data_IF_084917745190
#
_entry.id   IF_084917745190
#
_cell.length_a   1.000
_cell.length_b   1.000
_cell.length_c   1.000
_cell.angle_alpha   90.00
_cell.angle_beta   90.00
_cell.angle_gamma   90.00
#
_symmetry.space_group_name_H-M   'P 1'
#
loop_
_entity.id
_entity.type
_entity.pdbx_description
1 polymer ?
#
# COMPACT_ATOMS: atom_id res chain seq x y z
N UNK A 1 -29.08 21.55 -34.24
CA UNK A 1 -29.48 20.73 -33.60
C UNK A 1 -28.08 20.33 -32.61
N UNK A 2 -27.51 20.99 -30.99
CA UNK A 2 -28.11 21.29 -30.56
C UNK A 2 -29.19 20.55 -29.67
N UNK A 3 -28.32 18.75 -28.52
CA UNK A 3 -29.13 18.54 -27.81
C UNK A 3 -27.96 17.32 -27.88
N UNK A 4 -27.12 17.45 -27.08
CA UNK A 4 -26.65 15.51 -26.43
C UNK A 4 -25.35 16.59 -25.36
N UNK A 5 -25.02 17.51 -25.15
CA UNK A 5 -24.05 18.25 -24.46
C UNK A 5 -24.11 18.70 -23.08
N UNK A 6 -24.98 17.85 -22.80
CA UNK A 6 -25.33 18.09 -21.00
C UNK A 6 -25.81 17.01 -20.12
N UNK A 7 -25.84 15.78 -20.44
CA UNK A 7 -25.66 14.63 -19.48
C UNK A 7 -24.28 13.75 -18.87
N UNK A 8 -23.20 13.75 -19.74
CA UNK A 8 -22.31 13.37 -19.18
C UNK A 8 -21.24 14.49 -18.58
N UNK A 9 -21.71 15.22 -17.64
CA UNK A 9 -21.04 16.00 -16.88
C UNK A 9 -21.43 15.82 -15.36
N UNK A 10 -22.01 14.56 -15.21
CA UNK A 10 -23.02 14.07 -13.56
C UNK A 10 -22.27 12.88 -13.58
N UNK A 11 -21.07 12.37 -13.63
CA UNK A 11 -19.99 11.24 -12.41
C UNK A 11 -19.02 11.57 -12.26
N UNK A 12 -18.72 11.34 -11.60
CA UNK A 12 -17.17 11.85 -10.51
C UNK A 12 -16.89 12.86 -10.89
N UNK A 13 -17.50 13.25 -9.84
CA UNK A 13 -17.21 14.72 -8.88
C UNK A 13 -17.47 14.33 -7.60
N UNK A 14 -16.47 13.17 -7.09
CA UNK A 14 -15.85 12.95 -5.38
C UNK A 14 -15.17 13.37 -5.45
N UNK A 15 -14.58 14.51 -4.78
CA UNK A 15 -13.46 14.71 -4.24
C UNK A 15 -13.10 13.49 -3.28
N UNK A 16 -11.94 12.91 -3.41
CA UNK A 16 -11.31 12.27 -3.10
C UNK A 16 -11.03 12.87 -1.34
N UNK A 17 -11.87 12.15 -0.02
CA UNK A 17 -11.63 12.65 0.82
C UNK A 17 -10.51 13.25 1.48
N UNK A 18 -10.76 14.35 2.33
CA UNK A 18 -9.68 15.12 3.06
C UNK A 18 -8.96 14.67 3.76
N UNK A 19 -7.86 14.31 3.61
CA UNK A 19 -6.86 14.41 4.58
C UNK A 19 -6.59 12.57 5.41
N UNK A 20 -5.47 12.29 4.60
CA UNK A 20 -4.40 11.65 5.52
C UNK A 20 -2.83 11.85 4.80
N UNK A 21 -2.63 13.45 4.62
CA UNK A 21 -1.55 14.04 4.19
C UNK A 21 -2.00 14.97 2.96
N UNK A 22 -2.32 16.67 3.68
CA UNK A 22 -2.59 17.15 3.04
C UNK A 22 -2.15 18.27 1.82
N UNK A 23 -1.30 17.21 1.42
CA UNK A 23 -0.12 17.56 -0.32
C UNK A 23 -0.55 16.34 -1.48
N UNK A 24 -1.18 15.46 -0.82
CA UNK A 24 -1.05 14.12 -2.16
C UNK A 24 -2.15 14.33 -2.82
N UNK A 25 -1.98 15.29 -4.11
CA UNK A 25 -3.06 15.22 -5.30
C UNK A 25 -3.60 14.27 -6.14
N UNK A 26 -3.49 12.91 -5.40
CA UNK A 26 -3.79 11.67 -6.17
C UNK A 26 -3.02 10.67 -7.24
N UNK A 27 -3.65 9.52 -7.31
CA UNK A 27 -3.10 8.64 -8.81
C UNK A 27 -4.20 9.30 -9.83
N UNK A 28 -3.82 8.94 -10.71
CA UNK A 28 -4.30 9.46 -12.34
C UNK A 28 -4.74 8.14 -13.06
N UNK A 29 -5.65 8.61 -14.00
CA UNK A 29 -5.78 6.90 -14.90
C UNK A 29 -5.00 7.09 -15.63
N UNK A 30 -3.86 6.12 -16.26
CA UNK A 30 -2.92 5.98 -16.91
C UNK A 30 -1.56 6.29 -16.31
N UNK A 31 -1.79 6.04 -14.85
CA UNK A 31 -0.26 6.06 -14.12
C UNK A 31 0.34 5.20 -13.89
N UNK A 32 1.76 5.11 -13.75
CA UNK A 32 2.63 3.76 -13.69
C UNK A 32 2.58 3.76 -12.40
N UNK A 33 2.35 2.56 -11.48
CA UNK A 33 1.99 2.18 -10.32
C UNK A 33 3.33 1.27 -9.90
N UNK A 34 3.84 1.46 -9.03
CA UNK A 34 4.94 0.48 -8.16
C UNK A 34 4.71 -0.10 -7.11
N UNK A 35 4.04 -1.03 -6.95
CA UNK A 35 4.05 -1.41 -5.32
C UNK A 35 5.22 -1.95 -4.82
N UNK A 36 6.03 -1.09 -3.61
CA UNK A 36 7.08 -2.38 -3.29
C UNK A 36 6.69 -2.76 -2.13
N UNK A 37 6.52 -4.47 -1.67
CA UNK A 37 6.82 -4.70 -0.84
C UNK A 37 7.79 -5.86 -0.09
N UNK A 38 8.78 -4.76 0.44
CA UNK A 38 10.03 -5.85 1.10
C UNK A 38 9.10 -6.72 2.16
N UNK A 39 10.07 -7.74 2.85
CA UNK A 39 10.00 -8.41 3.77
C UNK A 39 8.87 -9.51 3.24
N UNK A 40 10.12 -11.04 2.88
CA UNK A 40 9.53 -12.12 3.25
C UNK A 40 8.13 -12.44 3.03
N UNK A 41 6.94 -12.03 2.85
CA UNK A 41 5.63 -12.18 2.36
C UNK A 41 4.97 -11.56 0.88
N UNK A 42 5.76 -11.62 -0.13
CA UNK A 42 5.41 -10.66 -1.44
C UNK A 42 4.19 -11.09 -1.99
N UNK A 43 2.94 -11.96 -1.27
CA UNK A 43 1.81 -11.56 -1.72
C UNK A 43 1.25 -10.96 -0.41
N UNK A 44 1.48 -10.12 0.14
CA UNK A 44 1.46 -9.78 1.47
C UNK A 44 -0.08 -8.79 1.31
N UNK A 45 -1.25 -9.15 2.51
CA UNK A 45 -3.17 -8.54 2.47
C UNK A 45 -2.63 -7.41 1.52
N UNK A 46 -1.59 -6.51 2.36
CA UNK A 46 -1.52 -5.19 2.07
C UNK A 46 -1.42 -4.76 0.36
N UNK A 47 -0.74 -5.24 -0.09
CA UNK A 47 0.12 -5.37 -1.23
C UNK A 47 -0.70 -5.91 -2.39
N UNK A 48 -1.36 -7.14 -2.22
CA UNK A 48 -2.26 -7.79 -3.21
C UNK A 48 -3.48 -6.76 -3.29
N UNK A 49 -3.83 -5.97 -2.17
CA UNK A 49 -4.89 -4.97 -2.20
C UNK A 49 -4.86 -3.89 -3.44
N UNK A 50 -3.19 -3.12 -2.78
CA UNK A 50 -2.86 -1.88 -3.56
C UNK A 50 -2.73 -2.54 -4.59
N UNK A 51 -2.55 -3.86 -5.42
CA UNK A 51 -2.34 -3.68 -7.09
C UNK A 51 -4.00 -4.06 -7.93
N UNK A 52 -4.64 -4.34 -6.88
CA UNK A 52 -5.88 -4.53 -7.31
C UNK A 52 -6.67 -3.31 -7.03
N UNK A 53 -6.26 -2.22 -6.24
CA UNK A 53 -6.82 -1.11 -6.09
C UNK A 53 -6.44 -0.60 -7.15
N UNK A 54 -4.88 -0.19 -7.56
CA UNK A 54 -4.80 0.53 -8.60
C UNK A 54 -4.81 0.51 -9.69
N UNK A 55 -5.09 -0.93 -10.16
CA UNK A 55 -5.24 -1.87 -11.74
C UNK A 55 -7.09 -1.02 -12.10
N UNK A 56 -7.62 -1.89 -11.28
CA UNK A 56 -9.61 -1.93 -11.30
C UNK A 56 -9.59 -0.35 -10.60
N UNK A 57 -9.64 -0.06 -9.57
CA UNK A 57 -10.07 1.45 -9.10
C UNK A 57 -9.47 2.44 -9.86
N UNK A 58 -8.10 2.81 -10.06
CA UNK A 58 -7.70 3.85 -10.76
C UNK A 58 -7.13 3.83 -11.42
N UNK A 59 -7.58 2.87 -12.39
CA UNK A 59 -6.95 2.17 -13.77
C UNK A 59 -5.64 2.75 -14.26
N UNK A 60 -4.28 2.57 -13.13
CA UNK A 60 -3.68 2.39 -13.47
C UNK A 60 -3.05 1.91 -14.91
N UNK A 61 -2.12 2.97 -15.53
CA UNK A 61 -1.50 2.59 -16.70
C UNK A 61 -0.50 0.62 -16.77
N UNK A 62 -0.05 0.94 -15.76
CA UNK A 62 1.06 0.01 -15.43
C UNK A 62 1.15 -0.42 -14.18
N UNK A 63 0.85 -1.77 -13.65
CA UNK A 63 1.07 -2.21 -11.97
C UNK A 63 2.40 -2.82 -11.93
N UNK A 64 3.63 -2.16 -11.11
CA UNK A 64 4.54 -3.28 -11.07
C UNK A 64 4.95 -3.83 -9.61
N UNK A 65 4.80 -5.00 -9.58
CA UNK A 65 5.09 -5.76 -7.78
C UNK A 65 6.54 -6.62 -8.51
N UNK A 66 7.21 -6.47 -6.90
CA UNK A 66 8.30 -7.43 -6.70
C UNK A 66 8.02 -8.18 -5.89
N UNK A 67 8.50 -10.12 -5.63
CA UNK A 67 8.42 -10.89 -5.39
C UNK A 67 9.66 -12.07 -5.47
N UNK A 68 9.50 -12.91 -4.67
CA UNK A 68 10.55 -13.83 -4.25
C UNK A 68 10.12 -15.00 -5.60
N UNK A 69 11.46 -15.68 -6.14
CA UNK A 69 11.05 -16.56 -7.46
C UNK A 69 9.88 -17.81 -6.68
N UNK A 70 9.92 -18.18 -5.77
CA UNK A 70 8.44 -18.97 -5.41
C UNK A 70 6.67 -18.29 -5.30
N UNK A 71 7.13 -16.87 -5.53
CA UNK A 71 5.87 -16.39 -5.50
C UNK A 71 5.56 -15.76 -7.07
N UNK A 72 6.72 -15.97 -8.00
CA UNK A 72 6.15 -15.38 -9.18
C UNK A 72 5.12 -15.87 -10.12
N UNK A 73 4.47 -17.39 -10.29
CA UNK A 73 4.11 -17.91 -10.79
C UNK A 73 2.54 -17.66 -9.93
N UNK A 74 2.58 -17.67 -8.27
CA UNK A 74 1.08 -16.91 -7.52
C UNK A 74 0.44 -15.83 -7.57
N UNK A 75 1.58 -15.09 -8.12
CA UNK A 75 0.53 -13.47 -8.35
C UNK A 75 -0.28 -13.43 -8.99
N UNK A 76 -0.03 -13.93 -10.84
CA UNK A 76 -1.92 -14.04 -11.41
C UNK A 76 -2.51 -14.66 -11.34
N UNK A 77 -2.05 -16.17 -10.31
CA UNK A 77 -3.40 -17.41 -9.49
C UNK A 77 -4.01 -15.88 -8.11
N UNK A 78 -3.06 -15.54 -7.51
CA UNK A 78 -3.74 -14.98 -6.35
C UNK A 78 -4.72 -13.74 -6.97
N UNK A 79 -4.08 -12.61 -7.67
CA UNK A 79 -4.51 -11.22 -8.18
C UNK A 79 -5.43 -11.44 -9.45
N UNK A 80 -5.51 -12.39 -9.95
CA UNK A 80 -6.11 -12.39 -11.40
C UNK A 80 -4.91 -12.19 -12.58
N UNK A 81 -5.55 -12.56 -13.93
CA UNK A 81 -5.07 -12.04 -15.10
C UNK A 81 -4.59 -10.82 -15.45
N UNK A 82 -4.14 -9.90 -15.56
CA UNK A 82 -3.78 -8.43 -15.61
C UNK A 82 -3.75 -7.65 -14.70
N UNK A 83 -4.50 -8.00 -13.22
CA UNK A 83 -3.59 -7.02 -11.74
C UNK A 83 -2.61 -6.50 -11.91
N UNK A 84 -1.52 -7.31 -12.63
CA UNK A 84 0.02 -6.42 -12.42
C UNK A 84 0.27 -6.49 -14.02
N UNK A 85 1.56 -5.89 -14.50
CA UNK A 85 1.64 -5.67 -15.94
C UNK A 85 3.15 -5.91 -15.58
N UNK A 86 3.99 -5.83 -14.73
CA UNK A 86 5.32 -6.27 -14.42
C UNK A 86 5.40 -6.60 -13.15
N UNK A 87 6.07 -8.48 -12.97
CA UNK A 87 6.25 -9.27 -11.73
C UNK A 87 7.81 -9.05 -11.79
N UNK A 88 8.41 -8.64 -10.98
CA UNK A 88 10.00 -8.16 -11.12
C UNK A 88 10.55 -9.58 -9.87
N UNK A 89 11.33 -10.60 -10.10
CA UNK A 89 11.63 -10.98 -9.16
C UNK A 89 13.09 -10.65 -8.33
N UNK A 90 13.03 -10.16 -7.57
CA UNK A 90 13.93 -9.25 -7.06
C UNK A 90 15.33 -9.93 -6.38
N UNK A 91 14.78 -11.65 -5.91
CA UNK A 91 16.23 -12.37 -5.39
C UNK A 91 16.70 -12.51 -7.09
N UNK A 92 16.56 -12.45 -8.40
CA UNK A 92 17.51 -12.44 -9.45
C UNK A 92 17.76 -11.12 -10.28
N UNK A 93 16.52 -10.39 -9.90
CA UNK A 93 17.05 -9.05 -10.93
C UNK A 93 17.09 -7.77 -9.58
N UNK A 94 18.11 -6.84 -10.33
CA UNK A 94 18.25 -5.57 -9.56
C UNK A 94 17.26 -4.49 -9.93
N UNK A 95 15.79 -4.54 -9.76
CA UNK A 95 14.45 -3.92 -9.48
C UNK A 95 15.16 -2.05 -10.00
N UNK A 96 16.39 -1.41 -9.63
CA UNK A 96 16.59 -0.64 -10.07
C UNK A 96 17.73 -0.38 -11.34
N UNK A 97 17.47 -1.55 -12.27
CA UNK A 97 18.04 -1.81 -13.26
C UNK A 97 17.34 -2.08 -14.35
N UNK A 98 16.13 -2.87 -13.96
CA UNK A 98 14.94 -3.18 -14.57
C UNK A 98 14.22 -2.38 -14.86
N UNK A 99 13.75 -1.27 -13.95
CA UNK A 99 12.47 -0.11 -14.16
C UNK A 99 13.20 1.09 -14.97
N UNK A 100 12.48 1.26 -15.83
CA UNK A 100 13.53 2.72 -16.40
C UNK A 100 13.58 4.05 -15.45
N UNK A 101 14.53 5.02 -15.25
CA UNK A 101 14.61 6.16 -14.63
C UNK A 101 13.44 7.02 -14.68
N UNK A 102 12.84 7.60 -14.27
CA UNK A 102 11.51 8.66 -14.23
C UNK A 102 10.28 8.35 -14.61
N UNK A 103 10.30 6.46 -14.43
CA UNK A 103 8.97 6.37 -14.86
C UNK A 103 7.86 5.91 -14.10
N UNK A 104 8.30 5.86 -12.80
CA UNK A 104 7.32 5.95 -11.54
C UNK A 104 6.75 6.61 -11.40
N UNK A 105 5.39 7.07 -11.04
CA UNK A 105 4.94 8.08 -10.50
C UNK A 105 3.94 7.74 -8.58
N UNK A 106 3.89 6.20 -9.01
CA UNK A 106 3.25 6.08 -7.46
C UNK A 106 4.01 4.94 -6.75
N UNK A 107 4.41 5.25 -5.64
CA UNK A 107 4.95 4.18 -5.11
C UNK A 107 4.53 3.76 -3.48
N UNK A 108 4.12 2.70 -2.95
CA UNK A 108 2.91 2.23 -1.53
C UNK A 108 4.69 1.70 -1.25
N UNK A 109 5.00 2.21 -0.33
CA UNK A 109 6.35 1.34 0.13
C UNK A 109 5.59 1.05 1.55
N UNK A 110 5.73 -0.55 1.99
CA UNK A 110 5.79 -1.38 3.53
C UNK A 110 6.84 -1.68 4.02
N UNK A 111 8.16 -0.83 3.60
CA UNK A 111 9.27 -1.42 4.02
C UNK A 111 10.48 -0.36 4.58
N UNK A 112 9.96 1.09 4.03
CA UNK A 112 10.79 1.41 4.40
C UNK A 112 12.28 2.09 3.90
N UNK A 113 12.24 1.20 2.65
CA UNK A 113 13.20 0.96 1.75
C UNK A 113 13.17 2.17 0.61
N UNK A 114 12.12 2.85 0.58
CA UNK A 114 11.71 3.43 -0.68
C UNK A 114 12.64 4.59 -1.14
N UNK A 115 12.97 5.17 -0.45
CA UNK A 115 14.37 6.40 -0.30
C UNK A 115 15.39 6.02 -1.44
N UNK A 116 15.80 4.20 -1.55
CA UNK A 116 16.99 4.03 -2.49
C UNK A 116 16.17 4.34 -4.07
N UNK A 117 14.73 3.96 -4.14
CA UNK A 117 13.99 3.99 -5.88
C UNK A 117 13.81 5.39 -6.31
N UNK A 118 13.82 6.74 -5.56
CA UNK A 118 14.28 7.96 -5.73
C UNK A 118 14.44 8.33 -7.39
N UNK A 119 15.32 7.59 -7.96
CA UNK A 119 16.20 7.44 -9.01
C UNK A 119 15.05 7.13 -10.22
N UNK A 120 13.65 6.38 -10.01
CA UNK A 120 12.99 5.37 -10.98
C UNK A 120 11.91 6.26 -10.83
N UNK A 121 11.52 7.36 -9.78
CA UNK A 121 10.24 8.09 -9.36
C UNK A 121 10.43 9.22 -10.74
N UNK A 122 9.22 9.42 -11.64
CA UNK A 122 8.88 10.73 -12.56
C UNK A 122 9.30 12.03 -11.66
N UNK A 123 10.35 12.66 -12.21
CA UNK A 123 10.17 14.37 -10.94
C UNK A 123 9.01 15.15 -11.32
N UNK A 124 8.86 15.76 -10.00
CA UNK A 124 7.80 16.86 -9.83
C UNK A 124 6.40 16.02 -9.99
N UNK A 125 5.97 15.00 -10.39
CA UNK A 125 4.74 14.39 -10.18
C UNK A 125 4.87 12.89 -9.01
N UNK A 126 6.08 12.75 -9.15
CA UNK A 126 6.07 11.31 -8.52
C UNK A 126 6.01 11.11 -6.43
N UNK A 127 5.06 10.21 -6.55
CA UNK A 127 4.72 10.08 -4.96
C UNK A 127 5.38 8.73 -4.46
N UNK A 128 5.66 9.10 -3.45
CA UNK A 128 6.06 7.59 -2.00
C UNK A 128 4.85 7.93 -1.14
N UNK A 129 4.30 6.74 -0.68
CA UNK A 129 3.35 7.19 0.60
C UNK A 129 3.91 5.74 1.32
N UNK A 130 4.58 5.95 2.59
CA UNK A 130 5.21 5.23 2.96
C UNK A 130 3.42 4.44 4.25
N UNK A 131 3.56 3.21 4.98
CA UNK A 131 3.00 3.04 5.58
C UNK A 131 4.17 1.98 7.11
N UNK A 132 5.23 1.97 6.48
CA UNK A 132 6.36 0.76 7.21
C UNK A 132 7.43 2.02 7.78
N UNK A 133 7.73 3.38 7.46
CA UNK A 133 8.55 4.00 8.05
C UNK A 133 8.10 4.71 9.80
N UNK A 134 8.84 5.57 10.17
CA UNK A 134 8.30 6.03 11.68
C UNK A 134 7.21 7.24 11.34
N UNK A 135 6.38 7.63 12.04
CA UNK A 135 5.82 8.58 11.75
C UNK A 135 6.62 9.70 12.37
N UNK A 136 6.20 10.88 11.83
CA UNK A 136 6.82 11.85 12.28
C UNK A 136 6.00 12.02 13.46
N UNK A 137 6.72 12.48 14.89
CA UNK A 137 6.68 13.00 16.06
C UNK A 137 5.04 13.36 16.23
N UNK A 138 4.97 14.39 15.52
CA UNK A 138 3.54 15.52 14.98
C UNK A 138 2.94 14.42 14.91
N UNK A 139 2.69 13.70 14.22
CA UNK A 139 1.74 12.60 13.26
C UNK A 139 1.68 11.53 14.58
N UNK A 140 2.65 10.85 15.22
CA UNK A 140 2.64 9.91 16.41
C UNK A 140 1.67 10.55 17.18
N UNK A 141 1.87 11.82 17.84
CA UNK A 141 1.30 12.51 19.05
C UNK A 141 -0.11 12.52 18.53
N UNK A 142 -0.75 12.63 17.14
CA UNK A 142 -1.91 12.92 16.93
C UNK A 142 -2.80 11.68 16.66
N UNK A 143 -1.74 10.48 16.33
CA UNK A 143 -2.89 8.99 16.09
C UNK A 143 -3.61 8.60 17.39
N UNK A 144 -4.56 7.79 16.73
CA UNK A 144 -5.23 6.72 17.45
C UNK A 144 -4.50 6.36 18.61
N UNK A 145 -3.17 5.76 18.49
CA UNK A 145 -2.11 5.22 19.86
C UNK A 145 -2.09 5.97 21.01
N UNK A 146 -1.89 7.36 20.57
CA UNK A 146 -1.67 8.12 21.32
C UNK A 146 -2.80 8.94 22.57
N UNK A 147 -4.05 8.70 21.36
CA UNK A 147 -5.13 9.36 22.38
C UNK A 147 -6.02 8.12 23.17
N UNK A 148 -5.25 7.83 24.07
CA UNK A 148 -5.70 6.91 25.77
C UNK A 148 -6.20 7.81 26.68
N UNK A 149 -6.53 7.05 27.34
CA UNK A 149 -7.43 8.11 28.69
C UNK A 149 -6.05 8.53 29.99
N UNK A 150 -5.10 8.34 29.33
CA UNK A 150 -3.82 8.54 30.11
C UNK A 150 -3.22 9.70 29.10
N UNK A 151 -3.44 9.73 28.18
CA UNK A 151 -2.61 10.60 27.15
C UNK A 151 -1.22 11.48 27.27
N UNK A 152 -0.07 9.81 26.81
CA UNK A 152 0.97 10.17 26.75
C UNK A 152 1.25 11.04 25.83
N UNK A 153 2.34 11.81 26.85
CA UNK A 153 2.63 12.75 25.61
C UNK A 153 4.32 11.79 25.64
N UNK A 154 4.34 12.30 23.74
CA UNK A 154 5.93 11.80 23.43
C UNK A 154 6.62 13.13 24.17
N UNK A 155 7.60 12.46 25.11
CA UNK A 155 9.16 13.34 25.24
C UNK A 155 9.16 14.17 24.68
N UNK A 156 9.39 15.47 24.66
CA UNK A 156 9.97 16.71 23.18
C UNK A 156 10.77 16.24 22.60
N UNK A 157 12.07 15.86 22.97
CA UNK A 157 13.19 14.95 22.66
C UNK A 157 13.03 14.16 21.49
N UNK A 158 11.91 12.78 21.68
CA UNK A 158 11.79 11.85 20.87
C UNK A 158 10.52 12.73 19.83
N UNK A 159 9.62 13.67 19.94
CA UNK A 159 9.11 14.16 18.97
C UNK A 159 10.16 15.41 18.21
N UNK A 160 11.12 15.86 18.85
CA UNK A 160 12.01 16.60 17.91
C UNK A 160 12.93 15.23 16.89
N UNK A 161 13.24 14.28 17.45
CA UNK A 161 14.34 13.52 16.70
C UNK A 161 13.06 12.89 15.69
N UNK A 162 12.15 12.42 15.82
CA UNK A 162 11.10 12.03 14.84
C UNK A 162 10.81 12.88 14.01
N UNK A 163 10.41 13.88 14.03
CA UNK A 163 10.81 15.09 13.33
C UNK A 163 11.66 15.42 12.30
N UNK A 164 12.80 15.69 12.43
CA UNK A 164 13.62 15.36 11.98
C UNK A 164 14.15 14.27 11.19
N UNK A 165 14.12 13.13 11.36
CA UNK A 165 14.10 11.69 10.63
C UNK A 165 13.00 11.76 9.50
N UNK A 166 11.79 12.36 9.82
CA UNK A 166 11.13 12.82 8.64
C UNK A 166 11.42 13.98 7.70
N UNK A 167 11.86 14.56 8.26
CA UNK A 167 12.57 15.96 7.63
C UNK A 167 13.45 15.86 6.90
N UNK A 168 14.00 14.73 7.21
CA UNK A 168 15.42 14.67 6.21
C UNK A 168 15.01 13.79 5.34
N UNK A 169 13.91 12.92 5.45
CA UNK A 169 13.66 11.84 4.16
C UNK A 169 12.60 12.81 3.50
N UNK A 170 11.76 13.62 3.84
CA UNK A 170 11.33 14.95 2.64
C UNK A 170 12.22 15.34 2.21
N UNK A 171 13.15 15.64 2.88
CA UNK A 171 14.05 17.06 1.77
C UNK A 171 15.02 16.33 1.21
N UNK A 172 15.14 14.73 1.20
CA UNK A 172 15.85 13.67 0.16
C UNK A 172 14.99 13.46 -0.94
N UNK A 173 13.41 13.36 -0.65
CA UNK A 173 12.90 13.13 -2.15
C UNK A 173 12.42 14.28 -2.42
N UNK A 174 12.20 15.38 -1.72
CA UNK A 174 12.44 16.26 -2.78
C UNK A 174 13.42 16.87 -3.44
N UNK A 175 14.23 16.47 -3.31
CA UNK A 175 16.00 16.86 -3.72
C UNK A 175 15.65 16.31 -5.26
N UNK A 176 14.82 15.35 -5.66
CA UNK A 176 14.89 14.33 -6.49
C UNK A 176 13.23 14.69 -7.23
N UNK A 177 12.71 16.05 -6.74
CA UNK A 177 11.28 16.27 -7.04
C UNK A 177 9.97 15.18 -6.71
N UNK A 178 10.42 14.74 -5.69
CA UNK A 178 9.28 13.43 -5.28
C UNK A 178 8.90 13.69 -4.10
N UNK A 179 7.65 13.72 -3.83
CA UNK A 179 6.47 13.68 -2.79
C UNK A 179 7.00 12.60 -1.99
N UNK A 180 6.84 13.06 -1.04
CA UNK A 180 7.13 11.58 0.23
C UNK A 180 6.18 12.09 1.55
N UNK A 181 5.50 10.87 1.90
CA UNK A 181 4.35 11.08 3.10
C UNK A 181 4.61 9.90 3.25
N UNK A 182 4.76 10.11 5.03
CA UNK A 182 4.45 8.44 5.77
C UNK A 182 2.46 8.83 5.43
N UNK A 183 2.19 7.68 5.70
CA UNK A 183 0.53 7.21 6.06
C UNK A 183 0.34 7.00 7.20
N UNK A 184 -0.17 7.37 8.19
CA UNK A 184 -0.71 6.80 9.53
C UNK A 184 -1.86 6.31 9.35
N UNK A 185 -1.92 4.53 9.60
CA UNK A 185 -2.93 4.12 9.53
C UNK A 185 -4.10 4.63 10.78
N UNK A 186 -4.91 5.12 10.18
CA UNK A 186 -6.03 5.19 11.43
C UNK A 186 -7.55 4.77 10.66
N UNK A 187 -8.50 4.01 11.67
CA UNK A 187 -9.64 3.30 11.18
C UNK A 187 -10.41 4.58 11.18
N UNK A 188 -10.76 4.26 9.63
CA UNK A 188 -12.32 5.13 9.39
C UNK A 188 -13.18 4.47 8.78
N UNK A 189 -14.37 4.50 9.01
CA UNK A 189 -15.80 4.00 8.72
C UNK A 189 -16.10 4.50 7.19
N UNK A 190 -15.73 5.25 6.82
CA UNK A 190 -16.24 6.25 5.53
C UNK A 190 -14.79 5.24 3.81
N UNK A 191 -13.57 4.81 4.93
CA UNK A 191 -13.01 4.27 3.49
C UNK A 191 -13.13 3.19 4.37
N UNK A 192 -13.58 2.38 5.24
CA UNK A 192 -14.47 1.02 5.07
C UNK A 192 -15.37 0.83 4.16
N UNK A 193 -16.23 1.65 4.64
CA UNK A 193 -17.23 1.65 3.48
C UNK A 193 -17.04 1.39 1.82
N UNK A 194 -16.02 2.72 1.42
CA UNK A 194 -15.88 2.80 0.16
C UNK A 194 -14.72 1.14 0.39
N UNK A 195 -13.83 1.09 0.92
CA UNK A 195 -13.80 -0.26 0.62
C UNK A 195 -14.49 -1.89 0.76
N UNK A 196 -15.56 -1.50 1.18
CA UNK A 196 -16.48 -2.78 0.81
C UNK A 196 -17.52 -2.65 -0.41
N UNK A 197 -17.47 -1.40 -0.71
CA UNK A 197 -18.06 -1.40 -2.23
C UNK A 197 -17.40 -1.31 -3.47
N UNK A 198 -15.92 -1.73 -3.16
CA UNK A 198 -15.00 -2.14 -4.08
C UNK A 198 -14.92 -3.77 -3.74
N UNK A 199 -15.03 -4.18 -2.96
CA UNK A 199 -15.21 -5.74 -2.67
C UNK A 199 -16.71 -5.96 -3.38
N UNK A 200 -17.66 -5.86 -2.77
CA UNK A 200 -19.01 -5.92 -3.28
C UNK A 200 -18.67 -6.04 -4.92
N UNK A 201 -18.54 -5.02 -5.84
CA UNK A 201 -18.34 -5.13 -7.21
C UNK A 201 -17.45 -6.10 -7.63
N UNK A 202 -16.73 -6.61 -6.71
CA UNK A 202 -15.46 -7.77 -7.46
C UNK A 202 -14.39 -7.14 -7.51
N UNK A 203 -13.85 -5.49 -7.85
CA UNK A 203 -12.93 -4.59 -8.00
C UNK A 203 -11.93 -5.45 -7.50
N UNK A 204 -11.86 -5.67 -5.55
CA UNK A 204 -11.20 -5.95 -4.84
C UNK A 204 -11.08 -7.08 -3.99
N UNK A 205 -10.58 -8.53 -4.26
CA UNK A 205 -11.22 -9.52 -4.03
C UNK A 205 -10.24 -9.80 -3.05
N UNK A 206 -10.14 -10.22 -1.19
CA UNK A 206 -9.64 -11.17 -0.54
C UNK A 206 -8.20 -12.32 -0.81
N UNK A 207 -7.44 -11.83 -1.00
CA UNK A 207 -6.18 -13.05 -0.93
C UNK A 207 -6.16 -13.98 0.14
N UNK A 208 -6.88 -15.08 0.10
CA UNK A 208 -6.49 -15.98 1.68
C UNK A 208 -5.88 -16.87 0.97
N UNK A 209 -4.20 -16.53 1.77
CA UNK A 209 -3.19 -18.30 1.79
C UNK A 209 -3.16 -19.34 2.37
N UNK A 210 -3.93 -18.52 3.25
CA UNK A 210 -4.00 -19.90 4.43
C UNK A 210 -5.50 -19.96 5.13
N UNK A 211 -5.98 -21.75 5.61
CA UNK A 211 -7.47 -21.26 5.97
C UNK A 211 -7.11 -22.63 7.08
N UNK A 212 -7.51 -21.59 7.90
CA UNK A 212 -7.32 -23.56 9.38
C UNK A 212 -8.29 -22.82 9.93
N UNK A 213 -9.06 -24.13 10.42
CA UNK A 213 -10.30 -24.80 11.43
C UNK A 213 -9.55 -24.47 12.77
N UNK A 214 -9.87 -23.25 13.26
CA UNK A 214 -10.11 -23.33 14.76
C UNK A 214 -9.72 -24.08 15.61
N UNK A 215 -10.64 -24.84 15.33
CA UNK A 215 -10.57 -26.15 16.57
C UNK A 215 -8.93 -27.53 16.45
N UNK A 216 -8.49 -26.94 14.79
CA UNK A 216 -7.03 -27.25 14.90
C UNK A 216 -6.27 -26.50 15.45
N UNK A 217 -6.03 -27.17 16.68
CA UNK A 217 -4.96 -26.50 17.45
C UNK A 217 -3.52 -26.86 17.03
N UNK A 218 -2.79 -27.40 16.49
CA UNK A 218 -2.04 -27.62 15.89
C UNK A 218 -1.63 -26.98 14.05
N UNK A 219 -2.80 -26.92 13.63
CA UNK A 219 -2.85 -25.86 12.95
C UNK A 219 -2.75 -24.62 12.51
N UNK A 220 -3.59 -24.32 13.77
CA UNK A 220 -3.67 -23.12 14.58
C UNK A 220 -2.26 -22.64 14.93
N UNK A 221 -1.77 -23.51 15.86
CA UNK A 221 -0.04 -22.77 16.03
C UNK A 221 0.84 -22.90 14.81
N UNK A 222 0.51 -24.00 13.49
CA UNK A 222 1.85 -23.75 12.51
C UNK A 222 1.40 -22.19 11.94
N UNK A 223 0.32 -22.07 11.62
CA UNK A 223 -0.08 -21.04 10.76
C UNK A 223 0.33 -19.49 11.52
N UNK A 224 -0.14 -19.27 12.84
CA UNK A 224 0.42 -18.40 13.78
C UNK A 224 1.85 -18.31 14.11
N UNK A 225 2.28 -19.50 13.97
CA UNK A 225 4.01 -19.22 13.85
C UNK A 225 4.87 -18.88 12.03
N UNK A 226 3.86 -19.27 11.34
CA UNK A 226 4.06 -18.86 10.26
C UNK A 226 4.05 -17.45 9.92
N UNK A 227 3.36 -16.74 10.34
CA UNK A 227 2.53 -15.52 10.10
C UNK A 227 4.27 -14.58 10.94
N UNK A 228 3.95 -14.97 12.45
CA UNK A 228 5.07 -14.42 13.09
C UNK A 228 6.34 -14.71 12.64
N UNK A 229 6.55 -15.44 11.83
CA UNK A 229 8.13 -15.46 10.85
C UNK A 229 8.33 -14.82 10.07
N UNK A 230 7.12 -14.29 9.96
CA UNK A 230 6.81 -13.02 8.67
C UNK A 230 7.01 -14.09 7.17
N UNK A 231 7.54 -15.65 7.47
CA UNK A 231 8.29 -16.40 6.14
C UNK A 231 6.97 -17.26 5.16
N UNK A 232 7.06 -17.65 3.71
CA UNK A 232 6.31 -18.10 3.78
C UNK A 232 4.58 -18.49 3.21
N UNK A 233 3.99 -17.25 4.39
CA UNK A 233 2.64 -16.92 3.87
C UNK A 233 2.48 -16.12 2.72
N UNK A 234 1.57 -16.48 2.26
CA UNK A 234 0.38 -15.61 1.42
C UNK A 234 -0.89 -15.46 1.88
N UNK A 235 -0.69 -13.64 1.32
CA UNK A 235 -2.60 -13.27 1.56
C UNK A 235 -2.70 -13.17 2.98
N UNK A 236 -3.65 -13.57 3.54
CA UNK A 236 -4.27 -13.69 4.75
C UNK A 236 -4.63 -14.87 5.29
N UNK A 237 -4.17 -15.29 6.26
CA UNK A 237 -3.89 -16.66 7.12
C UNK A 237 -5.73 -15.60 7.73
N UNK A 238 -6.75 -16.99 7.34
CA UNK A 238 -7.99 -17.18 8.04
C UNK A 238 -8.14 -18.35 8.88
N UNK A 239 -8.91 -17.97 10.00
CA UNK A 239 -9.32 -18.84 11.30
C UNK A 239 -10.86 -18.85 11.24
N UNK A 240 -11.63 -19.91 10.73
CA UNK A 240 -12.60 -20.94 10.83
C UNK A 240 -13.27 -21.39 11.71
N UNK A 241 -13.97 -20.10 12.67
CA UNK A 241 -14.83 -20.67 13.77
C UNK A 241 -16.44 -21.31 13.51
N UNK A 242 -16.60 -22.45 13.05
CA UNK A 242 -17.54 -23.03 12.99
C UNK A 242 -18.29 -23.18 14.20
N UNK A 243 -19.52 -22.67 14.36
CA UNK A 243 -20.41 -22.72 15.60
C UNK A 243 -21.12 -23.32 15.55
N UNK A 244 -20.96 -25.09 15.62
CA UNK A 244 -21.82 -25.67 15.40
C UNK A 244 -23.19 -25.95 16.79
#
# INVERSE_FOLDING_TARGET
VKKAAGVFKLAVKEKFVENPGQDVKGIKVGDEVYSRLPEASRVSGTGAYACQIAKNVFNAGKVITTVSTSKVDKVPELLGKGTVDQIIDYTKEDVTQVIPRGSVDFILDTTGDSMSFLHLMTPSTGVIVSIATQPSGTQLQQSSVMKRPDGPRLPWFARMVLNMVDSYRKARAKRWGVKYEYLFLDPNAKDLETLALYAEKGDVLPVVGCKVNFRDIDGVREACTTVYNGKGGLGKTVFTIITS
#
